data_IF_821801971955
#
_entry.id   IF_821801971955
#
_cell.length_a   1.000
_cell.length_b   1.000
_cell.length_c   1.000
_cell.angle_alpha   90.00
_cell.angle_beta   90.00
_cell.angle_gamma   90.00
#
_symmetry.space_group_name_H-M   'P 1'
#
loop_
_entity.id
_entity.type
_entity.pdbx_description
1 polymer ?
#
# COMPACT_ATOMS: atom_id res chain seq x y z
N UNK A 1 -22.42 -7.83 -39.32
CA UNK A 1 -20.88 -7.91 -39.30
C UNK A 1 -20.99 -7.31 -37.89
N UNK A 2 -20.15 -7.82 -36.77
CA UNK A 2 -20.42 -7.02 -35.41
C UNK A 2 -19.40 -5.91 -35.13
N UNK A 3 -20.39 -5.22 -34.43
CA UNK A 3 -19.61 -4.19 -33.88
C UNK A 3 -19.13 -4.27 -32.35
N UNK A 4 -17.77 -4.38 -32.41
CA UNK A 4 -17.38 -4.18 -30.86
C UNK A 4 -17.01 -3.25 -30.27
N UNK A 5 -18.00 -2.48 -29.68
CA UNK A 5 -17.48 -1.03 -29.07
C UNK A 5 -16.56 -1.40 -27.98
N UNK A 6 -15.38 -1.69 -27.80
CA UNK A 6 -14.16 -1.60 -26.76
C UNK A 6 -14.71 -0.38 -25.81
N UNK A 7 -15.53 -1.03 -24.90
CA UNK A 7 -15.59 -0.55 -23.49
C UNK A 7 -14.15 0.19 -23.25
N UNK A 8 -14.03 1.52 -23.31
CA UNK A 8 -12.85 2.33 -22.16
C UNK A 8 -13.13 2.07 -20.67
N UNK A 9 -12.93 0.37 -20.18
CA UNK A 9 -12.53 0.58 -19.09
C UNK A 9 -12.10 1.43 -18.51
N UNK A 10 -12.50 2.74 -17.99
CA UNK A 10 -11.69 3.39 -17.03
C UNK A 10 -11.29 2.47 -15.89
N UNK A 11 -10.07 1.92 -15.49
CA UNK A 11 -9.22 1.74 -14.20
C UNK A 11 -9.47 2.46 -12.96
N UNK A 12 -9.64 1.63 -12.14
CA UNK A 12 -9.48 3.05 -11.03
C UNK A 12 -8.00 2.84 -10.42
N UNK A 13 -7.34 3.87 -10.62
CA UNK A 13 -6.05 5.14 -10.33
C UNK A 13 -5.57 3.94 -8.94
N UNK A 14 -6.43 3.27 -8.18
CA UNK A 14 -5.89 2.73 -7.07
C UNK A 14 -5.27 1.09 -7.03
N UNK A 15 -5.99 0.66 -8.53
CA UNK A 15 -5.58 -0.70 -8.51
C UNK A 15 -3.97 -0.69 -9.73
N UNK A 16 -3.52 0.21 -10.18
CA UNK A 16 -2.63 0.21 -11.45
C UNK A 16 -1.08 -0.43 -10.76
N UNK A 17 -0.56 -1.37 -11.05
CA UNK A 17 0.87 -1.64 -10.43
C UNK A 17 1.93 -0.90 -10.82
N UNK A 18 2.95 -0.89 -10.50
CA UNK A 18 4.66 0.35 -10.79
C UNK A 18 4.37 0.65 -11.98
N UNK A 19 4.76 -0.55 -12.78
CA UNK A 19 5.42 -0.57 -14.01
C UNK A 19 4.24 0.69 -14.67
N UNK A 20 2.71 -0.04 -14.56
CA UNK A 20 1.84 0.82 -15.61
C UNK A 20 1.88 1.96 -15.16
N UNK A 21 1.77 2.01 -13.48
CA UNK A 21 1.66 3.77 -12.89
C UNK A 21 2.90 4.48 -13.75
N UNK A 22 4.12 4.12 -13.50
CA UNK A 22 5.12 4.88 -14.54
C UNK A 22 5.19 5.43 -15.64
N UNK A 23 4.35 4.13 -16.41
CA UNK A 23 4.25 3.89 -18.15
C UNK A 23 3.17 5.61 -18.30
N UNK A 24 2.36 5.53 -17.47
CA UNK A 24 1.16 7.05 -17.70
C UNK A 24 1.93 8.03 -16.85
N UNK A 25 2.93 8.16 -16.28
CA UNK A 25 3.38 9.33 -15.93
C UNK A 25 4.46 9.94 -17.46
N UNK A 26 5.51 8.82 -17.60
CA UNK A 26 6.11 8.93 -18.95
C UNK A 26 5.18 9.08 -20.20
N UNK A 27 4.05 8.64 -20.65
CA UNK A 27 2.92 8.99 -21.74
C UNK A 27 2.51 10.89 -20.90
N UNK A 28 2.20 11.36 -19.95
CA UNK A 28 1.55 12.83 -19.47
C UNK A 28 2.73 13.28 -19.77
N UNK A 29 4.58 13.42 -19.66
CA UNK A 29 5.01 13.86 -19.72
C UNK A 29 5.58 14.39 -21.18
N UNK A 30 5.79 13.09 -21.84
CA UNK A 30 5.89 12.99 -23.39
C UNK A 30 4.64 13.61 -24.20
N UNK A 31 3.31 14.00 -23.52
CA UNK A 31 2.25 14.94 -24.63
C UNK A 31 1.97 16.31 -23.90
N UNK A 32 3.28 16.39 -22.80
CA UNK A 32 2.72 17.87 -22.15
C UNK A 32 4.29 18.62 -22.99
N UNK A 33 5.38 17.49 -23.59
CA UNK A 33 6.38 18.06 -24.03
C UNK A 33 6.41 18.24 -25.48
N UNK A 34 5.31 17.77 -26.17
CA UNK A 34 5.06 17.71 -27.45
C UNK A 34 4.25 19.14 -28.02
N UNK A 35 3.56 19.89 -26.97
CA UNK A 35 3.40 21.31 -26.86
C UNK A 35 1.77 21.34 -27.98
N UNK A 36 1.31 20.44 -28.04
CA UNK A 36 -0.17 20.14 -28.89
C UNK A 36 -1.39 20.30 -28.02
N UNK A 37 -1.01 20.36 -26.60
CA UNK A 37 -2.25 20.57 -25.64
C UNK A 37 -2.39 21.84 -25.34
N UNK A 38 -3.94 22.35 -25.48
CA UNK A 38 -4.33 23.92 -24.98
C UNK A 38 -4.23 23.51 -23.28
N UNK A 39 -3.77 24.92 -22.77
CA UNK A 39 -3.97 25.06 -21.49
C UNK A 39 -4.69 24.52 -20.47
N UNK A 40 -5.75 24.21 -20.96
CA UNK A 40 -6.94 23.69 -19.75
C UNK A 40 -6.48 21.97 -19.96
N UNK A 41 -6.21 21.71 -21.04
CA UNK A 41 -5.45 20.01 -21.53
C UNK A 41 -4.39 19.94 -20.68
N UNK A 42 -3.19 20.84 -20.92
CA UNK A 42 -1.90 20.75 -20.33
C UNK A 42 -2.01 21.00 -18.54
N UNK A 43 -3.14 21.37 -17.94
CA UNK A 43 -3.13 21.19 -16.58
C UNK A 43 -3.66 20.38 -16.29
N UNK A 44 -5.00 19.51 -16.89
CA UNK A 44 -5.59 18.78 -16.86
C UNK A 44 -4.63 17.10 -16.78
N UNK A 45 -3.67 17.38 -17.38
CA UNK A 45 -2.55 16.07 -18.14
C UNK A 45 -1.68 16.45 -16.78
N UNK A 46 -1.05 17.48 -16.22
CA UNK A 46 -0.54 17.60 -15.10
C UNK A 46 -0.33 17.24 -13.82
N UNK A 47 -2.27 17.56 -13.49
CA UNK A 47 -2.56 17.15 -12.28
C UNK A 47 -2.63 15.42 -12.27
N UNK A 48 -3.10 14.88 -13.45
CA UNK A 48 -3.25 13.50 -13.57
C UNK A 48 -1.51 13.00 -13.49
N UNK A 49 -0.47 13.31 -14.25
CA UNK A 49 0.77 13.26 -13.82
C UNK A 49 0.62 12.77 -12.52
N UNK A 50 0.85 14.32 -11.57
CA UNK A 50 0.89 14.54 -10.02
C UNK A 50 0.29 13.49 -9.14
N UNK A 51 -1.40 13.15 -9.68
CA UNK A 51 -1.53 12.08 -8.72
C UNK A 51 -0.81 10.50 -8.95
N UNK A 52 -0.75 9.97 -10.13
CA UNK A 52 0.14 9.05 -10.74
C UNK A 52 1.72 9.26 -9.84
N UNK A 53 2.53 10.24 -10.03
CA UNK A 53 3.57 10.29 -9.48
C UNK A 53 3.31 10.17 -7.58
N UNK A 54 2.44 10.32 -7.37
CA UNK A 54 2.16 10.34 -5.53
C UNK A 54 1.87 8.96 -5.16
N UNK A 55 1.06 7.97 -6.44
CA UNK A 55 0.44 6.85 -6.32
C UNK A 55 2.13 5.61 -6.66
N UNK A 56 3.22 6.51 -7.52
CA UNK A 56 4.39 5.82 -7.64
C UNK A 56 5.25 5.31 -6.03
N UNK A 57 5.41 6.74 -5.77
CA UNK A 57 5.82 7.12 -4.27
C UNK A 57 5.41 6.50 -3.16
N UNK A 58 4.14 6.19 -3.35
CA UNK A 58 3.41 4.90 -2.25
C UNK A 58 3.81 3.67 -2.48
N UNK A 59 3.30 3.32 -3.55
CA UNK A 59 4.44 2.31 -3.70
C UNK A 59 5.34 1.46 -3.29
N UNK A 60 6.77 2.60 -3.47
CA UNK A 60 7.75 2.71 -3.58
C UNK A 60 7.99 2.23 -1.80
N UNK A 61 7.17 3.19 -1.36
CA UNK A 61 7.58 3.43 -0.02
C UNK A 61 6.50 1.85 0.73
N UNK A 62 5.99 1.29 0.57
CA UNK A 62 5.48 0.23 1.16
C UNK A 62 6.50 -1.07 0.47
N UNK A 63 7.25 -0.83 -0.71
CA UNK A 63 8.08 -1.93 -0.97
C UNK A 63 9.52 -1.54 0.24
N UNK A 64 9.99 -0.25 0.26
CA UNK A 64 10.45 -0.15 1.34
C UNK A 64 10.44 -0.49 2.52
N UNK A 65 9.78 0.01 3.16
CA UNK A 65 8.80 -0.77 4.76
C UNK A 65 8.99 -2.87 4.39
N UNK A 66 8.76 -2.95 3.41
CA UNK A 66 8.41 -4.79 3.33
C UNK A 66 10.20 -5.07 3.51
N UNK A 67 10.92 -4.78 2.70
CA UNK A 67 12.41 -4.77 2.60
C UNK A 67 13.20 -4.60 3.89
N UNK A 68 12.82 -3.40 4.59
CA UNK A 68 13.23 -3.15 5.82
C UNK A 68 13.14 -3.94 6.97
N UNK A 69 11.44 -4.53 6.92
CA UNK A 69 11.24 -5.47 7.81
C UNK A 69 12.15 -7.25 7.45
N UNK A 70 12.18 -7.48 6.33
CA UNK A 70 12.96 -8.77 5.89
C UNK A 70 14.40 -8.60 6.56
N UNK A 71 14.73 -7.43 6.07
CA UNK A 71 16.37 -7.18 6.43
C UNK A 71 16.29 -6.98 7.41
N UNK A 72 15.59 -6.86 8.82
CA UNK A 72 16.03 -6.26 9.83
C UNK A 72 16.40 -8.08 10.65
N UNK A 73 18.05 -8.21 10.83
CA UNK A 73 18.34 -8.87 11.20
C UNK A 73 19.40 -8.67 12.46
N UNK A 74 19.83 -8.91 13.95
CA UNK A 74 20.56 -8.92 14.26
C UNK A 74 22.09 -8.99 14.60
N UNK A 75 22.83 -8.84 15.67
CA UNK A 75 24.39 -8.27 15.06
C UNK A 75 24.81 -10.38 14.97
N UNK A 76 23.72 -11.65 15.51
CA UNK A 76 24.27 -12.72 15.21
C UNK A 76 23.33 -13.35 14.64
N UNK A 77 22.46 -12.13 13.78
CA UNK A 77 22.40 -12.85 12.19
C UNK A 77 20.81 -13.25 12.45
N UNK A 78 19.73 -13.18 13.92
CA UNK A 78 18.78 -13.42 13.98
C UNK A 78 17.72 -12.61 13.88
N UNK A 79 16.47 -13.10 13.07
CA UNK A 79 15.27 -12.18 13.19
C UNK A 79 14.82 -11.59 14.20
N UNK A 80 15.14 -9.96 14.08
CA UNK A 80 14.28 -9.21 15.49
C UNK A 80 13.01 -9.25 15.28
N UNK A 81 12.68 -9.84 16.45
CA UNK A 81 11.13 -9.80 16.91
C UNK A 81 10.99 -8.97 17.86
N UNK A 82 9.63 -7.98 17.62
CA UNK A 82 9.05 -6.94 19.15
C UNK A 82 8.56 -8.08 19.43
N UNK A 83 7.91 -8.03 20.67
CA UNK A 83 7.14 -8.73 21.45
C UNK A 83 5.84 -7.85 20.91
N UNK A 84 5.20 -9.00 20.68
CA UNK A 84 3.52 -8.55 20.89
C UNK A 84 2.78 -9.08 21.85
N UNK A 85 3.08 -7.43 22.94
CA UNK A 85 2.19 -6.93 23.76
C UNK A 85 0.74 -7.51 23.64
N UNK A 86 -0.06 -8.87 23.63
CA UNK A 86 -1.16 -8.90 23.92
C UNK A 86 -1.23 -8.71 25.31
N UNK A 87 -1.90 -7.90 25.22
CA UNK A 87 -2.94 -7.48 26.47
C UNK A 87 -4.22 -7.85 26.54
N UNK A 88 -4.50 -8.95 27.25
CA UNK A 88 -5.87 -9.68 27.45
C UNK A 88 -5.78 -11.35 27.69
N UNK A 89 -5.19 -11.82 28.81
CA UNK A 89 -5.75 -12.86 29.76
C UNK A 89 -5.65 -12.50 30.86
N UNK A 90 -6.95 -12.30 31.14
CA UNK A 90 -6.77 -12.15 33.14
C UNK A 90 -7.42 -13.62 33.01
N UNK A 91 -6.24 -14.63 33.18
CA UNK A 91 -6.53 -15.84 33.88
C UNK A 91 -6.67 -15.71 35.74
N UNK A 92 -8.01 -15.60 36.04
CA UNK A 92 -8.34 -15.47 37.48
C UNK A 92 -8.54 -16.83 37.90
N UNK A 93 -7.29 -17.35 38.07
CA UNK A 93 -6.98 -18.58 38.35
C UNK A 93 -7.29 -18.51 40.33
N UNK A 94 -8.71 -18.47 40.97
CA UNK A 94 -9.03 -18.20 41.94
C UNK A 94 -9.23 -19.62 42.81
N UNK A 95 -8.43 -20.00 43.66
CA UNK A 95 -8.45 -21.83 44.14
C UNK A 95 -9.72 -21.68 44.71
N UNK A 96 -10.58 -22.38 44.52
CA UNK A 96 -12.13 -22.69 45.26
C UNK A 96 -11.87 -24.37 46.26
N UNK A 97 -11.24 -24.24 46.90
CA UNK A 97 -11.44 -25.22 47.87
C UNK A 97 -12.20 -25.09 49.20
N UNK A 98 -13.53 -25.34 49.57
CA UNK A 98 -13.81 -26.37 49.68
C UNK A 98 -14.62 -26.37 51.32
N UNK A 99 -15.75 -26.58 51.78
CA UNK A 99 -15.95 -26.75 52.99
C UNK A 99 -15.65 -28.11 54.03
N UNK A 100 -15.75 -27.49 55.61
CA UNK A 100 -15.08 -28.02 56.62
C UNK A 100 -15.03 -27.48 57.72
N UNK A 101 -15.32 -27.24 59.10
CA UNK A 101 -16.63 -28.15 59.35
C UNK A 101 -16.77 -27.73 61.06
N UNK A 102 -17.90 -27.18 61.39
CA UNK A 102 -18.11 -27.15 62.99
C UNK A 102 -16.73 -27.69 63.78
N UNK A 103 -16.41 -26.85 64.48
CA UNK A 103 -16.26 -26.59 66.36
C UNK A 103 -15.99 -25.19 66.27
#
# INVERSE_FOLDING_TARGET
MAKKKTARQKANDDDLDFETALGEVQQVVHELEDGELDLTQSLARYEQGIAMLRHCHGMLKQAEAKITLLTEVDADSNPVTEPIDIEGDQVSDSPQKSAGGLF
#
